data_IF_082254429849
#
_entry.id   IF_082254429849
#
_cell.length_a   1.000
_cell.length_b   1.000
_cell.length_c   1.000
_cell.angle_alpha   90.00
_cell.angle_beta   90.00
_cell.angle_gamma   90.00
#
_symmetry.space_group_name_H-M   'P 1'
#
loop_
_entity.id
_entity.type
_entity.pdbx_description
1 polymer ?
#
# COMPACT_ATOMS: atom_id res chain seq x y z
N UNK A 1 -1.64 97.18 21.71
CA UNK A 1 -2.12 95.80 22.01
C UNK A 1 -2.31 95.01 20.39
N UNK A 2 -1.56 94.51 19.53
CA UNK A 2 -1.94 94.08 18.46
C UNK A 2 -2.35 92.25 18.73
N UNK A 3 -3.36 92.12 17.94
CA UNK A 3 -3.83 90.79 17.76
C UNK A 3 -3.50 89.64 17.13
N UNK A 4 -2.76 88.73 17.64
CA UNK A 4 -1.78 87.75 17.05
C UNK A 4 -2.94 86.55 15.79
N UNK A 5 -3.00 87.26 14.34
CA UNK A 5 -3.78 86.37 13.87
C UNK A 5 -2.56 84.52 13.90
N UNK A 6 -3.26 83.55 14.43
CA UNK A 6 -3.46 82.15 13.68
C UNK A 6 -3.67 81.84 12.28
N UNK A 7 -2.83 81.49 11.56
CA UNK A 7 -2.99 80.49 10.28
C UNK A 7 -3.24 79.28 10.61
N UNK A 8 -4.75 78.33 9.98
CA UNK A 8 -5.03 77.11 9.66
C UNK A 8 -3.94 76.96 8.75
N UNK A 9 -3.28 76.42 8.99
CA UNK A 9 -2.87 75.47 7.70
C UNK A 9 -3.30 73.98 7.04
N UNK A 10 -4.80 73.95 7.16
CA UNK A 10 -5.10 72.31 6.40
C UNK A 10 -4.21 71.96 5.48
N UNK A 11 -3.31 70.97 5.51
CA UNK A 11 -3.06 69.88 4.83
C UNK A 11 -4.05 69.18 4.26
N UNK A 12 -4.16 69.10 3.21
CA UNK A 12 -5.10 68.18 2.40
C UNK A 12 -4.63 66.99 2.00
N UNK A 13 -5.02 66.17 2.80
CA UNK A 13 -4.56 64.57 2.65
C UNK A 13 -4.72 64.26 1.22
N UNK A 14 -4.32 63.87 0.76
CA UNK A 14 -4.77 63.00 -1.12
C UNK A 14 -5.23 61.45 -0.77
N UNK A 15 -6.23 61.30 -1.19
CA UNK A 15 -6.86 59.70 -1.05
C UNK A 15 -5.40 58.84 -1.91
N UNK A 16 -5.09 58.01 -0.73
CA UNK A 16 -4.09 56.98 -1.49
C UNK A 16 -5.15 56.02 -2.50
N UNK A 17 -4.80 55.83 -3.40
CA UNK A 17 -5.71 55.29 -4.19
C UNK A 17 -5.16 54.02 -4.49
N UNK A 18 -5.85 52.92 -3.79
CA UNK A 18 -5.56 51.36 -3.16
C UNK A 18 -5.28 50.83 -4.90
N UNK A 19 -4.39 50.87 -5.35
CA UNK A 19 -3.86 49.59 -6.48
C UNK A 19 -4.51 48.28 -6.15
N UNK A 20 -5.83 47.93 -6.27
CA UNK A 20 -6.26 46.63 -5.87
C UNK A 20 -4.93 45.42 -7.22
N UNK A 21 -4.24 44.71 -6.13
CA UNK A 21 -3.34 43.72 -6.94
C UNK A 21 -3.80 42.85 -7.85
N UNK A 22 -4.18 42.39 -8.65
CA UNK A 22 -5.54 41.45 -9.35
C UNK A 22 -4.74 39.64 -8.41
N UNK A 23 -5.37 39.30 -7.67
CA UNK A 23 -5.46 37.72 -6.93
C UNK A 23 -5.73 36.76 -8.28
N UNK A 24 -3.70 35.86 -8.36
CA UNK A 24 -3.98 35.36 -9.66
C UNK A 24 -5.29 34.38 -8.98
N UNK A 25 -5.76 33.29 -9.76
CA UNK A 25 -7.07 32.69 -9.55
C UNK A 25 -6.25 31.37 -8.92
N UNK A 26 -6.95 31.80 -7.78
CA UNK A 26 -6.47 30.59 -6.83
C UNK A 26 -6.80 28.74 -7.51
N UNK A 27 -5.35 27.99 -8.15
CA UNK A 27 -5.86 27.01 -8.69
C UNK A 27 -6.90 26.08 -7.39
N UNK A 28 -7.87 25.61 -7.96
CA UNK A 28 -8.96 24.84 -7.39
C UNK A 28 -8.36 23.77 -6.63
N UNK A 29 -8.14 23.64 -5.42
CA UNK A 29 -6.86 22.09 -4.96
C UNK A 29 -8.08 21.09 -5.27
N UNK A 30 -7.96 20.50 -6.19
CA UNK A 30 -8.46 18.71 -6.37
C UNK A 30 -8.30 18.36 -4.76
N UNK A 31 -9.43 17.95 -4.03
CA UNK A 31 -8.69 16.67 -3.27
C UNK A 31 -8.72 15.68 -4.13
N UNK A 32 -7.76 14.87 -3.42
CA UNK A 32 -7.71 13.36 -3.81
C UNK A 32 -8.85 12.36 -3.27
N UNK A 33 -9.48 11.47 -4.30
CA UNK A 33 -10.14 10.51 -3.69
C UNK A 33 -9.84 9.43 -3.41
N UNK A 34 -8.75 9.10 -4.06
CA UNK A 34 -8.19 7.72 -3.59
C UNK A 34 -6.67 8.08 -3.75
N UNK A 35 -6.23 7.59 -3.01
CA UNK A 35 -4.55 7.58 -2.66
C UNK A 35 -3.84 5.97 -2.51
N UNK A 36 -3.46 6.15 -4.28
CA UNK A 36 -2.71 4.82 -4.93
C UNK A 36 -1.30 4.41 -4.22
N UNK A 37 -0.98 3.27 -3.72
CA UNK A 37 0.34 3.63 -2.90
C UNK A 37 1.03 2.42 -3.79
N UNK A 38 1.85 2.28 -4.14
CA UNK A 38 3.21 1.62 -4.80
C UNK A 38 4.78 0.94 -4.09
N UNK A 39 4.65 -0.23 -3.54
CA UNK A 39 5.89 -0.42 -3.40
C UNK A 39 6.86 -0.86 -4.03
N UNK A 40 7.96 -0.49 -4.53
CA UNK A 40 8.83 -0.69 -5.43
C UNK A 40 10.51 -1.01 -4.76
N UNK A 41 11.16 -2.30 -4.90
CA UNK A 41 12.83 -2.70 -4.65
C UNK A 41 13.32 -3.03 -5.93
N UNK A 42 13.61 -2.44 -6.72
CA UNK A 42 14.64 -2.90 -8.27
C UNK A 42 13.42 -3.47 -8.79
N UNK A 43 12.80 -2.66 -8.80
CA UNK A 43 11.34 -3.34 -9.98
C UNK A 43 10.68 -2.12 -10.67
N UNK A 44 11.91 -0.90 -11.30
CA UNK A 44 11.57 0.34 -11.86
C UNK A 44 10.83 -0.15 -13.01
N UNK A 45 11.30 -0.94 -14.41
CA UNK A 45 10.36 -1.12 -15.17
C UNK A 45 8.93 -1.75 -14.85
N UNK A 46 8.57 -2.37 -14.00
CA UNK A 46 7.25 -2.57 -13.46
C UNK A 46 6.34 -1.54 -12.69
N UNK A 47 7.27 -0.84 -12.26
CA UNK A 47 6.63 0.41 -11.90
C UNK A 47 6.21 1.47 -12.58
N UNK A 48 7.14 1.61 -13.46
CA UNK A 48 6.74 2.93 -14.61
C UNK A 48 5.52 2.11 -15.46
N UNK A 49 5.77 0.42 -15.76
CA UNK A 49 3.95 0.34 -16.34
C UNK A 49 3.23 0.67 -15.62
N UNK A 50 2.63 0.07 -14.18
CA UNK A 50 1.87 0.30 -13.20
C UNK A 50 1.67 2.35 -13.17
N UNK A 51 2.51 2.69 -13.04
CA UNK A 51 2.24 4.32 -12.57
C UNK A 51 1.45 4.69 -14.38
N UNK A 52 2.21 4.10 -15.58
CA UNK A 52 1.64 4.58 -16.75
C UNK A 52 0.08 4.35 -17.17
N UNK A 53 -0.03 3.33 -16.59
CA UNK A 53 -1.40 2.78 -16.43
C UNK A 53 -2.33 3.87 -15.43
N UNK A 54 -2.27 4.39 -14.44
CA UNK A 54 -2.34 5.20 -13.29
C UNK A 54 -2.21 6.40 -14.18
N UNK A 55 -1.90 6.74 -15.06
CA UNK A 55 -1.70 8.31 -15.71
C UNK A 55 -2.71 8.28 -16.87
N UNK A 56 -3.07 6.79 -17.19
CA UNK A 56 -4.18 7.20 -17.94
C UNK A 56 -4.97 6.70 -17.83
N UNK A 57 -5.56 6.67 -15.88
CA UNK A 57 -6.54 6.39 -15.58
C UNK A 57 -7.94 7.70 -15.97
N UNK A 58 -9.39 7.37 -15.76
CA UNK A 58 -10.11 8.45 -15.57
C UNK A 58 -10.24 9.15 -14.34
N UNK A 59 -10.57 10.52 -14.59
CA UNK A 59 -10.36 11.23 -13.21
C UNK A 59 -8.73 11.70 -12.61
N UNK A 60 -7.96 11.31 -13.43
CA UNK A 60 -6.29 11.13 -13.13
C UNK A 60 -6.45 12.50 -11.66
N UNK A 61 -6.44 12.95 -12.42
CA UNK A 61 -6.16 14.52 -10.75
C UNK A 61 -7.37 14.21 -9.92
N UNK A 62 -7.76 13.14 -9.09
CA UNK A 62 -8.58 12.82 -8.07
C UNK A 62 -7.99 11.69 -8.03
N UNK A 63 -6.52 11.17 -8.08
CA UNK A 63 -5.64 10.30 -7.90
C UNK A 63 -4.42 11.20 -7.36
N UNK A 64 -4.17 10.22 -5.68
CA UNK A 64 -2.94 10.59 -5.35
C UNK A 64 -1.75 8.91 -5.26
N UNK A 65 -1.14 9.62 -6.36
CA UNK A 65 -0.22 8.55 -7.02
C UNK A 65 1.21 8.63 -5.89
N UNK A 66 1.48 7.39 -4.88
CA UNK A 66 2.76 7.22 -4.11
C UNK A 66 3.53 6.21 -3.92
N UNK A 67 4.48 6.84 -4.57
CA UNK A 67 5.75 5.36 -5.03
C UNK A 67 6.93 5.44 -3.77
N UNK A 68 6.59 4.02 -3.17
CA UNK A 68 7.87 3.92 -1.78
C UNK A 68 9.23 3.30 -3.16
N UNK A 69 10.46 3.95 -2.93
CA UNK A 69 11.70 3.42 -3.19
C UNK A 69 12.05 3.09 -1.98
N UNK A 70 12.02 1.21 -1.53
CA UNK A 70 12.10 0.82 -0.47
C UNK A 70 13.84 0.50 -0.43
N UNK A 71 14.62 1.60 -0.92
CA UNK A 71 15.85 1.66 -0.67
C UNK A 71 16.55 0.99 -1.70
N UNK A 72 16.19 0.19 -3.07
CA UNK A 72 16.74 -0.08 -4.47
C UNK A 72 17.88 0.72 -4.96
N UNK A 73 18.84 0.26 -5.69
CA UNK A 73 19.54 0.40 -6.64
C UNK A 73 19.24 0.91 -8.09
N UNK A 74 18.05 0.22 -8.65
CA UNK A 74 17.39 0.86 -9.60
C UNK A 74 16.64 2.28 -9.93
N UNK A 75 16.61 2.73 -11.13
CA UNK A 75 15.93 3.78 -11.69
C UNK A 75 14.66 4.12 -11.05
N UNK A 76 13.89 3.66 -9.67
CA UNK A 76 12.88 4.08 -8.90
C UNK A 76 12.41 5.02 -9.00
N UNK A 77 13.89 5.49 -7.87
CA UNK A 77 14.13 7.20 -7.40
C UNK A 77 13.81 7.99 -8.22
N UNK A 78 13.80 7.51 -9.97
CA UNK A 78 13.74 8.81 -11.16
C UNK A 78 12.23 8.77 -11.59
N UNK A 79 11.78 8.27 -11.02
CA UNK A 79 10.33 8.09 -11.15
C UNK A 79 9.48 9.30 -11.57
N UNK A 80 9.91 10.04 -10.26
CA UNK A 80 8.66 11.77 -10.17
C UNK A 80 9.84 12.39 -11.28
N UNK A 81 10.67 12.16 -12.08
CA UNK A 81 11.15 12.85 -13.27
C UNK A 81 10.61 12.56 -14.54
N UNK A 82 9.78 11.53 -14.44
CA UNK A 82 9.38 11.41 -15.67
C UNK A 82 7.44 11.01 -15.15
N UNK A 83 7.04 11.12 -14.74
CA UNK A 83 5.93 11.52 -13.97
C UNK A 83 5.78 12.77 -13.13
N UNK A 84 5.27 14.01 -13.55
CA UNK A 84 5.70 14.85 -12.78
C UNK A 84 4.04 15.25 -11.57
N UNK A 85 3.18 14.09 -11.74
CA UNK A 85 2.06 14.30 -10.84
C UNK A 85 2.30 12.84 -9.60
N UNK A 86 2.98 12.17 -9.30
CA UNK A 86 3.80 11.58 -8.60
C UNK A 86 4.00 11.77 -7.48
N UNK A 87 4.42 11.44 -6.37
CA UNK A 87 5.01 11.47 -5.10
C UNK A 87 5.88 10.37 -5.12
N UNK A 88 7.64 10.23 -4.59
CA UNK A 88 8.37 9.07 -4.76
C UNK A 88 8.85 9.68 -3.43
N UNK A 89 8.70 8.54 -2.14
CA UNK A 89 9.35 8.40 -1.07
C UNK A 89 10.57 7.26 -1.01
N UNK A 90 11.71 8.08 -0.98
CA UNK A 90 12.71 7.66 -1.01
C UNK A 90 13.25 7.04 0.76
N UNK A 91 13.72 5.45 0.53
CA UNK A 91 13.90 5.15 1.99
C UNK A 91 15.27 5.15 1.73
N UNK A 92 16.16 5.37 2.78
CA UNK A 92 17.35 5.08 3.06
C UNK A 92 17.58 3.80 2.36
N UNK A 93 17.46 2.52 2.69
CA UNK A 93 17.81 1.52 2.96
C UNK A 93 16.42 0.39 2.69
N UNK A 94 16.43 -1.09 2.84
CA UNK A 94 15.14 -2.00 2.56
C UNK A 94 14.62 -1.93 4.05
N UNK A 95 13.48 -1.57 4.11
CA UNK A 95 13.02 -1.73 5.75
C UNK A 95 11.73 -2.43 5.82
N UNK A 96 12.03 -3.36 4.73
CA UNK A 96 10.34 -4.60 4.84
C UNK A 96 8.96 -3.77 4.03
N UNK A 97 8.30 -4.49 3.47
CA UNK A 97 7.20 -4.19 3.09
C UNK A 97 6.06 -3.52 4.10
N UNK A 98 6.10 -3.92 5.31
CA UNK A 98 5.06 -3.95 6.27
C UNK A 98 5.15 -1.75 6.35
N UNK A 99 6.59 -1.93 6.81
CA UNK A 99 6.84 -0.60 7.35
C UNK A 99 6.79 0.63 6.30
N UNK A 100 6.81 0.54 4.87
CA UNK A 100 6.92 0.82 4.00
C UNK A 100 5.72 1.40 3.56
N UNK A 101 4.53 0.39 3.50
CA UNK A 101 2.95 0.60 3.51
C UNK A 101 2.88 1.36 4.27
N UNK A 102 3.03 1.14 5.75
CA UNK A 102 2.71 2.32 6.82
C UNK A 102 3.21 3.63 6.51
N UNK A 103 4.19 3.64 6.12
CA UNK A 103 4.09 4.83 5.35
C UNK A 103 4.16 5.55 4.54
N UNK A 104 3.30 4.62 3.43
CA UNK A 104 2.49 5.19 2.37
C UNK A 104 0.86 5.48 3.14
N UNK A 105 0.43 4.80 3.79
CA UNK A 105 -0.84 5.13 4.48
C UNK A 105 -0.85 6.19 5.37
N UNK A 106 0.55 6.35 6.27
CA UNK A 106 0.44 7.57 7.20
C UNK A 106 0.47 8.97 5.49
N UNK A 107 1.34 9.14 4.92
CA UNK A 107 1.67 10.08 3.92
C UNK A 107 0.55 10.34 2.86
N UNK A 108 -0.73 8.79 2.46
CA UNK A 108 -2.03 9.44 1.65
C UNK A 108 -3.16 10.22 2.38
N UNK A 109 -3.02 11.39 1.41
CA UNK A 109 -4.60 12.45 1.58
C UNK A 109 -5.56 11.91 1.57
N UNK A 110 -5.89 10.95 0.91
CA UNK A 110 -7.62 10.37 0.37
C UNK A 110 -8.11 9.48 1.97
N UNK A 111 -9.04 9.52 1.68
CA UNK A 111 -9.85 8.50 3.07
C UNK A 111 -9.85 6.96 2.45
N UNK A 112 -9.61 6.80 1.07
CA UNK A 112 -9.38 5.37 0.57
C UNK A 112 -7.95 5.66 0.17
N UNK A 113 -7.49 4.00 0.28
CA UNK A 113 -6.38 3.85 0.01
C UNK A 113 -6.31 2.35 -1.18
N UNK A 114 -5.28 2.77 -2.32
CA UNK A 114 -5.06 1.15 -3.22
C UNK A 114 -3.87 0.92 -2.77
N UNK A 115 -3.90 -0.09 -2.48
CA UNK A 115 -2.54 -1.08 -2.34
C UNK A 115 -2.83 -1.51 -3.79
N UNK A 116 -1.12 -1.21 -4.88
CA UNK A 116 -1.20 -1.58 -5.87
C UNK A 116 0.34 -2.04 -5.86
N UNK A 117 0.11 -3.65 -6.67
CA UNK A 117 1.47 -4.38 -6.87
C UNK A 117 2.12 -3.45 -8.02
N UNK A 118 3.66 -3.61 -8.25
CA UNK A 118 4.17 -3.08 -9.39
C UNK A 118 3.77 -3.86 -10.76
N UNK A 119 3.30 -5.15 -10.23
CA UNK A 119 2.85 -6.49 -11.56
C UNK A 119 1.21 -6.39 -11.84
N UNK A 120 0.83 -5.41 -11.17
CA UNK A 120 -0.58 -4.85 -11.57
C UNK A 120 -0.78 -3.60 -12.48
N UNK A 121 -1.16 -3.83 -13.90
CA UNK A 121 -1.96 -2.87 -14.59
C UNK A 121 -3.24 -2.60 -14.31
N UNK A 122 -4.00 -1.54 -14.11
CA UNK A 122 -5.12 -1.01 -14.42
C UNK A 122 -5.87 -0.47 -15.44
N UNK A 123 -7.01 -0.32 -15.71
CA UNK A 123 -7.91 -0.44 -16.94
C UNK A 123 -8.17 1.03 -16.62
N UNK A 124 -8.20 2.08 -17.32
CA UNK A 124 -8.57 3.75 -17.38
C UNK A 124 -9.74 3.41 -15.93
N UNK A 125 -10.87 3.14 -16.04
CA UNK A 125 -12.29 3.02 -15.25
C UNK A 125 -11.86 2.64 -13.97
N UNK A 126 -10.98 1.93 -13.84
CA UNK A 126 -10.85 0.65 -12.59
C UNK A 126 -10.87 1.06 -11.22
N UNK A 127 -10.02 2.16 -11.10
CA UNK A 127 -9.74 2.79 -9.85
C UNK A 127 -11.05 3.83 -9.28
N UNK A 128 -11.53 4.18 -10.16
CA UNK A 128 -12.97 5.22 -9.99
C UNK A 128 -14.19 4.24 -9.71
N UNK A 129 -14.38 3.04 -10.37
CA UNK A 129 -15.16 2.32 -9.95
C UNK A 129 -15.10 1.48 -9.04
N UNK A 130 -14.07 1.11 -8.46
CA UNK A 130 -13.90 0.51 -7.30
C UNK A 130 -14.11 1.57 -5.92
N UNK A 131 -13.56 2.23 -5.90
CA UNK A 131 -13.98 3.65 -5.23
C UNK A 131 -15.70 3.93 -5.35
N UNK A 132 -15.73 4.20 -6.08
CA UNK A 132 -17.67 3.72 -6.04
C UNK A 132 -18.30 2.84 -5.56
N UNK A 133 -17.88 1.70 -5.64
CA UNK A 133 -18.53 0.04 -4.95
C UNK A 133 -18.31 0.47 -3.50
N UNK A 134 -16.91 0.95 -3.20
CA UNK A 134 -16.60 0.70 -1.79
C UNK A 134 -17.46 1.84 -0.89
N UNK A 135 -17.51 3.35 -1.58
CA UNK A 135 -18.15 4.28 -0.35
C UNK A 135 -19.83 3.78 -0.81
N UNK A 136 -20.78 3.14 -1.59
CA UNK A 136 -21.85 2.77 -1.86
C UNK A 136 -22.43 1.67 -0.83
N UNK A 137 -21.38 0.86 -0.70
CA UNK A 137 -21.68 0.10 0.69
C UNK A 137 -20.74 0.03 2.11
N UNK A 138 -21.66 0.04 2.95
CA UNK A 138 -21.17 0.56 4.21
C UNK A 138 -20.78 -0.52 5.28
N UNK A 139 -20.73 -2.03 5.28
CA UNK A 139 -20.11 -3.14 5.41
C UNK A 139 -19.13 -3.56 5.12
N UNK A 140 -18.75 -3.13 3.35
CA UNK A 140 -17.66 -3.22 2.71
C UNK A 140 -16.39 -2.23 3.18
N UNK A 141 -15.96 -2.84 3.62
CA UNK A 141 -14.41 -2.35 3.90
C UNK A 141 -12.74 -2.34 3.04
N UNK A 142 -12.83 -3.00 1.93
CA UNK A 142 -12.29 -3.74 0.96
C UNK A 142 -12.86 -4.03 0.04
N UNK A 143 -12.56 -3.96 -1.20
CA UNK A 143 -12.63 -4.01 -2.64
C UNK A 143 -11.86 -4.35 -3.57
N UNK A 144 -11.43 -5.34 -4.60
CA UNK A 144 -11.03 -5.90 -5.19
C UNK A 144 -11.18 -6.06 -7.01
N UNK A 145 -10.23 -5.72 -8.10
CA UNK A 145 -10.70 -6.42 -8.93
C UNK A 145 -10.52 -7.67 -9.24
N UNK A 146 -10.88 -8.32 -10.66
CA UNK A 146 -10.72 -9.41 -11.02
C UNK A 146 -9.47 -9.46 -11.87
N UNK A 147 -8.14 -9.90 -10.97
CA UNK A 147 -6.81 -10.37 -11.70
C UNK A 147 -6.92 -10.82 -12.81
N UNK A 148 -6.18 -10.49 -13.98
CA UNK A 148 -6.12 -11.50 -15.36
C UNK A 148 -4.86 -11.58 -15.17
N UNK A 149 -4.07 -12.73 -16.33
CA UNK A 149 -2.91 -12.67 -16.85
C UNK A 149 -3.07 -11.54 -18.17
N UNK A 150 -2.37 -11.55 -18.70
CA UNK A 150 -1.74 -10.89 -20.19
C UNK A 150 -2.58 -11.60 -21.34
N UNK A 151 -3.09 -13.02 -21.05
CA UNK A 151 -4.04 -13.70 -22.03
C UNK A 151 -5.56 -13.40 -21.81
N UNK A 152 -5.80 -13.14 -20.70
CA UNK A 152 -7.04 -12.74 -19.98
C UNK A 152 -7.98 -13.85 -19.42
N UNK A 153 -6.77 -14.81 -18.81
CA UNK A 153 -7.41 -15.90 -17.72
C UNK A 153 -6.98 -15.68 -16.60
N UNK A 154 -8.41 -15.57 -15.60
CA UNK A 154 -8.53 -15.04 -14.02
C UNK A 154 -7.26 -15.82 -13.38
N UNK A 155 -6.34 -14.81 -12.50
CA UNK A 155 -5.46 -15.49 -12.05
C UNK A 155 -5.86 -14.59 -10.35
N UNK A 156 -6.54 -14.55 -9.99
CA UNK A 156 -7.25 -14.30 -8.52
C UNK A 156 -7.30 -15.36 -8.29
N UNK A 157 -6.74 -14.92 -6.42
CA UNK A 157 -6.67 -15.81 -5.96
C UNK A 157 -7.31 -15.55 -5.00
N UNK A 158 -7.75 -16.43 -3.80
CA UNK A 158 -8.76 -16.41 -2.17
C UNK A 158 -7.51 -17.39 -1.62
N UNK A 159 -7.09 -17.05 -0.41
CA UNK A 159 -5.70 -17.92 0.38
C UNK A 159 -6.36 -18.01 1.36
N UNK A 160 -6.14 -19.27 2.04
CA UNK A 160 -6.34 -20.25 3.13
C UNK A 160 -5.45 -20.33 4.43
N UNK A 161 -5.82 -18.97 4.93
CA UNK A 161 -4.49 -18.68 6.19
C UNK A 161 -3.85 -19.92 6.58
N UNK A 162 -5.13 -21.43 7.06
CA UNK A 162 -4.52 -22.38 7.74
C UNK A 162 -3.27 -23.26 6.57
N UNK A 163 -3.88 -23.17 5.63
CA UNK A 163 -2.94 -23.51 4.68
C UNK A 163 -1.37 -23.16 4.50
N UNK A 164 -1.68 -21.55 4.25
CA UNK A 164 -0.46 -20.72 4.25
C UNK A 164 0.31 -21.23 5.74
N UNK A 165 -0.21 -21.57 6.89
CA UNK A 165 0.42 -21.67 8.12
C UNK A 165 1.20 -23.04 8.11
N UNK A 166 0.15 -24.00 7.36
CA UNK A 166 1.31 -25.20 7.43
C UNK A 166 2.15 -25.23 6.11
N UNK A 167 2.10 -24.58 4.92
CA UNK A 167 2.63 -24.65 4.04
C UNK A 167 3.06 -25.74 3.16
N UNK A 168 1.39 -25.65 3.06
CA UNK A 168 0.60 -26.44 2.47
C UNK A 168 0.30 -25.40 1.01
N UNK A 169 -0.14 -25.71 -0.45
CA UNK A 169 -0.88 -24.84 -1.23
C UNK A 169 -2.27 -24.41 -0.35
N UNK A 170 -1.98 -22.67 -0.68
CA UNK A 170 -3.07 -22.16 0.18
C UNK A 170 -3.79 -21.10 -0.61
N UNK A 171 -3.61 -20.85 -1.81
CA UNK A 171 -4.57 -20.15 -3.09
C UNK A 171 -5.35 -21.06 -3.92
N UNK A 172 -6.73 -21.11 -3.53
CA UNK A 172 -7.65 -21.62 -4.24
C UNK A 172 -8.18 -20.18 -5.39
N UNK A 173 -8.67 -20.45 -6.50
CA UNK A 173 -9.05 -20.09 -7.40
C UNK A 173 -10.47 -19.89 -7.68
N UNK A 174 -10.67 -18.28 -7.65
CA UNK A 174 -11.71 -17.71 -7.55
C UNK A 174 -12.94 -18.12 -8.04
N UNK A 175 -13.99 -18.73 -7.45
CA UNK A 175 -14.92 -18.67 -8.41
C UNK A 175 -15.81 -17.90 -9.23
N UNK A 176 -16.01 -17.26 -10.07
CA UNK A 176 -16.77 -15.73 -10.60
C UNK A 176 -18.15 -16.42 -10.46
N UNK A 177 -18.64 -16.14 -9.95
CA UNK A 177 -20.21 -15.89 -9.85
C UNK A 177 -20.86 -14.43 -9.07
N UNK A 178 -21.55 -13.93 -10.09
CA UNK A 178 -22.64 -13.19 -10.01
C UNK A 178 -21.59 -11.86 -10.22
N UNK A 179 -22.02 -10.59 -9.38
CA UNK A 179 -22.02 -8.91 -9.24
C UNK A 179 -20.43 -9.12 -8.43
N UNK A 180 -20.40 -9.44 -7.29
CA UNK A 180 -19.11 -9.50 -6.83
C UNK A 180 -19.02 -10.72 -5.88
N UNK A 181 -17.87 -11.04 -5.76
CA UNK A 181 -17.69 -12.27 -4.76
C UNK A 181 -16.88 -12.07 -3.65
N UNK A 182 -17.65 -12.77 -2.32
CA UNK A 182 -16.81 -12.14 -1.36
C UNK A 182 -15.46 -12.82 -0.65
N UNK A 183 -14.20 -12.01 -0.35
CA UNK A 183 -13.14 -13.03 -0.65
C UNK A 183 -13.01 -12.94 1.15
N UNK A 184 -12.09 -14.35 1.06
CA UNK A 184 -11.25 -14.33 2.75
C UNK A 184 -10.34 -13.84 2.58
N UNK A 185 -9.38 -13.70 1.70
CA UNK A 185 -8.35 -12.73 2.02
C UNK A 185 -7.71 -13.21 0.37
N UNK A 186 -7.45 -12.05 -0.50
CA UNK A 186 -7.25 -11.67 -2.02
C UNK A 186 -5.91 -11.75 -1.84
N UNK A 187 -5.16 -10.94 -0.88
CA UNK A 187 -4.05 -10.50 -0.85
C UNK A 187 -3.32 -9.29 -1.54
N UNK A 188 -2.57 -8.26 -1.40
CA UNK A 188 -2.23 -6.46 -1.71
C UNK A 188 -2.04 -6.51 -2.58
N UNK A 189 -2.03 -7.38 -3.52
CA UNK A 189 -1.21 -6.98 -5.33
C UNK A 189 -2.69 -6.06 -5.84
N UNK A 190 -3.77 -6.19 -5.32
CA UNK A 190 -4.44 -4.53 -6.06
C UNK A 190 -6.15 -4.70 -4.69
N UNK A 191 -5.31 -4.28 -3.74
CA UNK A 191 -7.20 -4.07 -2.84
C UNK A 191 -6.99 -2.56 -2.48
N UNK A 192 -8.34 -2.09 -2.65
CA UNK A 192 -8.73 -1.13 -2.47
C UNK A 192 -9.39 -0.70 -1.18
N UNK A 193 -9.10 -0.08 -0.04
CA UNK A 193 -9.35 -0.30 1.51
C UNK A 193 -9.92 1.24 1.66
N UNK A 194 -10.47 1.55 2.84
CA UNK A 194 -11.11 2.56 3.88
C UNK A 194 -9.65 2.37 4.76
N UNK A 195 -9.14 3.93 4.61
CA UNK A 195 -7.96 4.62 5.62
C UNK A 195 -8.00 4.26 7.01
N UNK A 196 -9.22 4.97 7.13
CA UNK A 196 -10.07 4.39 8.72
C UNK A 196 -9.78 3.43 9.04
N UNK A 197 -9.89 2.40 8.59
CA UNK A 197 -10.00 0.77 9.05
C UNK A 197 -8.70 0.34 9.67
N UNK A 198 -7.58 0.81 8.36
CA UNK A 198 -5.76 0.43 9.09
C UNK A 198 -5.76 1.70 9.89
N UNK A 199 -6.12 2.72 10.17
CA UNK A 199 -6.30 3.47 11.17
C UNK A 199 -6.25 2.51 12.57
N UNK A 200 -7.69 2.29 12.30
CA UNK A 200 -8.10 1.43 13.24
C UNK A 200 -7.89 0.48 14.16
N UNK A 201 -6.95 0.05 13.67
CA UNK A 201 -6.24 -1.19 13.91
C UNK A 201 -4.61 -1.24 13.93
N UNK A 202 -4.77 0.06 14.40
CA UNK A 202 -2.98 0.91 14.48
C UNK A 202 -1.88 0.29 13.79
N UNK A 203 -2.67 0.39 12.35
CA UNK A 203 -1.56 0.01 10.83
C UNK A 203 -1.32 -1.54 10.82
N UNK A 204 -0.31 -1.76 9.55
CA UNK A 204 0.30 -2.96 9.71
C UNK A 204 0.90 -2.93 10.85
N UNK A 205 0.94 -4.44 11.59
CA UNK A 205 2.01 -4.86 12.38
C UNK A 205 3.41 -4.98 12.15
N UNK A 206 4.60 -3.91 12.76
CA UNK A 206 5.80 -3.81 11.58
C UNK A 206 6.67 -5.46 12.37
N UNK A 207 5.82 -6.41 12.98
CA UNK A 207 6.29 -7.38 13.79
C UNK A 207 6.81 -8.97 12.11
N UNK A 208 5.63 -8.41 11.26
CA UNK A 208 5.86 -9.00 10.11
C UNK A 208 6.55 -8.93 9.12
N UNK A 209 7.20 -7.98 9.04
CA UNK A 209 8.40 -7.33 8.44
C UNK A 209 8.14 -7.45 6.52
N UNK A 210 7.98 -8.28 5.89
CA UNK A 210 8.22 -8.58 4.64
C UNK A 210 6.53 -9.53 4.38
N UNK A 211 6.34 -10.25 5.19
CA UNK A 211 5.11 -10.61 4.58
C UNK A 211 4.38 -11.26 5.61
N UNK A 212 2.73 -11.42 5.72
CA UNK A 212 2.31 -12.21 6.82
C UNK A 212 1.43 -10.86 7.12
N UNK A 213 1.54 -9.55 6.82
CA UNK A 213 0.85 -8.74 6.91
C UNK A 213 -0.62 -8.40 6.02
N UNK A 214 -0.53 -8.96 5.12
CA UNK A 214 -1.99 -8.72 4.49
C UNK A 214 -2.77 -9.90 5.19
N UNK A 215 -2.29 -11.47 5.54
CA UNK A 215 -2.99 -12.44 6.50
C UNK A 215 -3.77 -11.78 7.81
N UNK A 216 -2.86 -10.93 8.49
CA UNK A 216 -2.90 -10.18 9.40
C UNK A 216 -4.10 -9.10 9.57
N UNK A 217 -4.00 -8.77 8.08
CA UNK A 217 -5.29 -7.42 7.66
C UNK A 217 -6.58 -8.27 7.36
N UNK A 218 -6.48 -9.56 6.76
CA UNK A 218 -7.70 -10.10 6.00
C UNK A 218 -8.02 -11.10 7.76
N UNK A 219 -7.47 -11.22 9.00
CA UNK A 219 -8.12 -11.89 10.02
C UNK A 219 -8.65 -10.28 10.70
N UNK A 220 -8.30 -9.04 10.54
CA UNK A 220 -8.85 -7.82 11.23
C UNK A 220 -10.06 -7.77 10.65
N UNK A 221 -10.20 -7.65 9.63
CA UNK A 221 -11.44 -7.64 8.66
C UNK A 221 -12.53 -8.18 8.96
N UNK A 222 -11.64 -9.64 9.34
CA UNK A 222 -13.27 -10.58 9.73
C UNK A 222 -13.49 -10.65 10.72
N UNK A 223 -12.43 -10.61 12.05
CA UNK A 223 -12.66 -10.24 13.39
C UNK A 223 -13.63 -9.13 13.49
N UNK A 224 -13.45 -8.31 12.75
CA UNK A 224 -14.65 -6.41 12.51
C UNK A 224 -15.87 -7.17 12.23
N UNK A 225 -15.94 -8.36 11.74
CA UNK A 225 -17.21 -8.54 11.00
C UNK A 225 -17.55 -7.59 9.60
N UNK A 226 -16.60 -7.20 8.77
CA UNK A 226 -16.72 -6.36 7.70
C UNK A 226 -16.15 -7.43 6.64
N UNK A 227 -16.76 -7.00 5.27
CA UNK A 227 -16.44 -7.11 4.27
C UNK A 227 -15.12 -7.55 3.10
N UNK A 228 -14.50 -8.32 2.36
CA UNK A 228 -13.70 -7.88 1.26
C UNK A 228 -14.57 -8.50 0.14
N UNK A 229 -14.92 -7.53 -0.88
CA UNK A 229 -15.26 -8.08 -1.85
C UNK A 229 -14.45 -7.53 -3.21
N UNK A 230 -14.74 -8.71 -4.21
CA UNK A 230 -14.13 -9.04 -5.46
C UNK A 230 -15.31 -8.67 -6.68
N UNK A 231 -14.69 -8.00 -7.73
CA UNK A 231 -15.84 -7.59 -8.62
C UNK A 231 -14.99 -7.97 -10.15
N UNK A 232 -15.58 -8.89 -10.65
CA UNK A 232 -15.36 -9.59 -11.65
C UNK A 232 -15.48 -9.07 -13.18
N UNK A 233 -16.34 -7.74 -12.94
CA UNK A 233 -16.45 -6.84 -13.89
C UNK A 233 -15.67 -5.67 -14.20
N UNK A 234 -14.74 -5.46 -13.23
CA UNK A 234 -13.72 -4.83 -13.16
C UNK A 234 -12.57 -5.67 -13.30
N UNK A 235 -11.01 -5.48 -13.95
CA UNK A 235 -10.68 -5.96 -14.44
C UNK A 235 -9.16 -5.33 -14.53
N UNK A 236 -7.94 -5.85 -13.98
CA UNK A 236 -7.13 -5.12 -13.83
C UNK A 236 -5.57 -6.64 -14.13
N UNK A 237 -4.10 -6.23 -15.31
CA UNK A 237 -3.97 -7.32 -15.94
C UNK A 237 -2.33 -7.90 -14.90
N UNK A 238 -2.52 -8.79 -14.04
CA UNK A 238 -1.41 -8.67 -13.66
C UNK A 238 -0.70 -9.82 -14.30
N UNK A 239 0.78 -9.38 -14.13
CA UNK A 239 2.07 -9.87 -14.59
C UNK A 239 2.83 -10.38 -13.58
N UNK A 240 2.80 -12.13 -14.18
CA UNK A 240 3.95 -13.44 -12.82
C UNK A 240 5.62 -12.51 -13.33
N UNK A 241 5.70 -11.60 -12.24
CA UNK A 241 7.14 -11.16 -12.40
C UNK A 241 7.74 -11.92 -10.77
N UNK A 242 8.91 -12.08 -11.15
CA UNK A 242 9.53 -12.53 -9.82
C UNK A 242 9.58 -11.12 -8.90
N UNK A 243 10.00 -11.32 -7.22
CA UNK A 243 10.00 -10.63 -6.39
C UNK A 243 11.66 -10.50 -6.08
N UNK A 244 12.34 -9.58 -6.50
CA UNK A 244 13.48 -9.33 -6.91
C UNK A 244 14.11 -9.46 -4.72
N UNK A 245 12.83 -8.87 -4.34
CA UNK A 245 13.29 -9.42 -2.87
C UNK A 245 13.77 -10.71 -1.97
N UNK A 246 12.85 -11.49 -2.99
CA UNK A 246 12.87 -13.22 -2.92
C UNK A 246 14.61 -13.99 -3.38
N UNK A 247 15.32 -13.26 -3.65
CA UNK A 247 16.53 -13.44 -4.12
C UNK A 247 17.91 -13.17 -2.80
N UNK A 248 17.38 -12.26 -1.93
CA UNK A 248 18.05 -12.74 -0.51
C UNK A 248 18.39 -13.58 0.36
N UNK A 249 19.46 -14.03 1.13
CA UNK A 249 18.93 -15.22 1.20
C UNK A 249 18.89 -15.39 2.67
N UNK A 250 18.24 -14.31 3.41
CA UNK A 250 16.96 -14.10 4.70
C UNK A 250 15.97 -13.93 3.85
N UNK A 251 15.51 -14.05 3.07
CA UNK A 251 13.79 -14.10 2.40
C UNK A 251 13.52 -15.37 2.95
N UNK A 252 13.62 -16.62 2.87
CA UNK A 252 13.06 -17.61 3.43
C UNK A 252 12.86 -17.35 5.06
N UNK A 253 13.91 -17.18 5.78
CA UNK A 253 13.73 -16.97 7.00
C UNK A 253 12.81 -15.83 7.51
N UNK A 254 12.98 -14.76 6.82
CA UNK A 254 11.81 -13.65 6.91
C UNK A 254 10.61 -14.37 7.15
N UNK A 255 9.88 -14.99 6.17
CA UNK A 255 8.98 -15.13 5.84
C UNK A 255 8.82 -16.44 6.76
N UNK A 256 9.26 -17.09 7.57
CA UNK A 256 9.06 -17.86 8.26
C UNK A 256 9.26 -17.55 10.17
N UNK A 257 9.69 -16.39 10.44
CA UNK A 257 9.76 -15.46 11.39
C UNK A 257 8.44 -14.70 11.62
N UNK A 258 7.86 -14.01 10.17
CA UNK A 258 6.71 -13.55 9.66
C UNK A 258 5.56 -14.61 10.39
N UNK A 259 5.49 -15.81 9.55
CA UNK A 259 5.13 -16.35 10.00
C UNK A 259 4.39 -16.97 11.54
N UNK A 260 5.30 -17.27 12.18
CA UNK A 260 5.70 -17.66 13.54
C UNK A 260 5.38 -16.24 14.53
N UNK A 261 5.94 -15.06 14.12
CA UNK A 261 4.52 -13.85 14.79
C UNK A 261 3.40 -13.81 14.89
N UNK A 262 3.02 -14.40 13.48
CA UNK A 262 1.34 -14.65 13.10
C UNK A 262 1.05 -15.85 13.62
N UNK A 263 1.69 -16.72 14.34
CA UNK A 263 1.02 -17.87 14.65
C UNK A 263 1.12 -17.33 16.62
N UNK A 264 1.97 -16.60 17.10
CA UNK A 264 2.09 -16.21 18.11
C UNK A 264 0.79 -15.29 18.12
N UNK A 265 0.81 -14.25 17.67
CA UNK A 265 -0.91 -13.49 17.57
C UNK A 265 -2.09 -13.63 18.12
N UNK A 266 -2.03 -14.51 16.87
CA UNK A 266 -3.69 -15.65 16.84
C UNK A 266 -3.95 -16.89 17.75
N UNK A 267 -2.63 -17.39 17.80
CA UNK A 267 -2.51 -18.69 18.45
C UNK A 267 -1.75 -19.07 20.05
N UNK A 268 -1.39 -18.00 20.16
CA UNK A 268 -0.87 -17.47 21.34
C UNK A 268 0.94 -17.98 21.38
N UNK A 269 1.73 -16.92 22.19
CA UNK A 269 3.09 -16.46 22.24
C UNK A 269 3.75 -18.84 22.04
N UNK A 270 3.11 -19.33 23.18
CA UNK A 270 4.05 -21.16 23.13
C UNK A 270 3.68 -21.77 21.21
N UNK A 271 2.65 -21.28 20.86
CA UNK A 271 2.05 -22.04 19.67
C UNK A 271 3.24 -21.62 18.18
N UNK A 272 3.57 -20.19 18.60
CA UNK A 272 4.43 -19.34 17.38
C UNK A 272 6.17 -20.04 17.66
N UNK A 273 6.56 -19.99 19.10
CA UNK A 273 7.60 -20.40 19.53
C UNK A 273 8.17 -21.93 19.52
N UNK A 274 7.16 -22.85 19.51
CA UNK A 274 6.75 -24.25 18.58
C UNK A 274 6.94 -24.17 16.94
N UNK A 275 6.68 -22.88 16.37
CA UNK A 275 6.69 -22.80 14.79
C UNK A 275 7.89 -22.27 14.27
N UNK A 276 8.03 -21.81 15.44
CA UNK A 276 10.16 -20.96 14.97
C UNK A 276 11.04 -22.58 15.15
N UNK A 277 10.83 -22.94 16.20
CA UNK A 277 11.45 -24.14 16.36
C UNK A 277 11.50 -25.62 15.27
N UNK A 278 10.37 -25.25 14.96
CA UNK A 278 9.73 -26.37 13.58
C UNK A 278 10.46 -25.97 12.50
N UNK A 279 10.27 -24.40 12.03
CA UNK A 279 10.91 -23.91 11.33
C UNK A 279 12.70 -24.03 10.88
N UNK A 280 13.45 -24.16 12.29
CA UNK A 280 14.54 -24.43 12.44
C UNK A 280 15.63 -25.63 12.04
N UNK A 281 14.43 -26.65 13.17
CA UNK A 281 14.29 -28.09 12.25
C UNK A 281 14.41 -28.69 10.66
N UNK A 282 13.41 -27.99 10.23
CA UNK A 282 12.96 -27.80 8.42
C UNK A 282 14.52 -27.50 7.78
N UNK A 283 15.07 -26.30 8.15
CA UNK A 283 16.03 -25.46 7.52
C UNK A 283 17.50 -26.59 7.80
N UNK A 284 17.40 -26.96 9.17
CA UNK A 284 18.84 -27.98 10.04
C UNK A 284 18.13 -29.10 8.70
N UNK A 285 17.06 -30.04 8.38
CA UNK A 285 16.88 -31.13 7.55
C UNK A 285 17.10 -30.55 6.32
N UNK A 286 17.10 -29.94 5.77
CA UNK A 286 17.80 -29.28 4.36
C UNK A 286 18.62 -28.96 4.02
N UNK A 287 19.71 -29.15 5.07
CA UNK A 287 21.30 -28.04 5.45
C UNK A 287 21.40 -26.67 5.02
N UNK A 288 20.33 -25.61 5.16
CA UNK A 288 20.34 -24.47 4.89
C UNK A 288 20.53 -23.93 6.39
N UNK A 289 22.54 -23.73 6.40
CA UNK A 289 22.98 -23.07 7.81
C UNK A 289 22.73 -21.94 7.81
N UNK A 290 22.17 -21.18 6.68
CA UNK A 290 22.28 -19.66 6.57
C UNK A 290 20.74 -19.53 7.34
N UNK A 291 19.38 -19.98 6.78
CA UNK A 291 18.06 -19.91 7.07
C UNK A 291 18.27 -20.22 8.06
N UNK A 292 18.69 -21.66 8.91
CA UNK A 292 18.82 -22.12 10.08
C UNK A 292 19.36 -20.75 11.28
N UNK A 293 20.55 -20.35 10.91
CA UNK A 293 21.21 -19.18 11.70
C UNK A 293 20.42 -17.68 11.77
N UNK A 294 19.47 -17.23 10.43
CA UNK A 294 18.71 -16.46 10.85
C UNK A 294 17.77 -16.57 11.63
N UNK A 295 17.12 -18.10 11.59
CA UNK A 295 15.76 -18.09 12.54
C UNK A 295 16.23 -18.31 14.26
N UNK A 296 17.66 -18.71 14.40
CA UNK A 296 17.89 -18.73 15.69
C UNK A 296 18.28 -17.25 16.13
N UNK A 297 18.72 -16.39 14.94
CA UNK A 297 19.12 -15.16 15.55
C UNK A 297 18.22 -14.09 16.02
N UNK A 298 17.13 -14.79 15.02
CA UNK A 298 16.14 -13.54 14.77
C UNK A 298 15.88 -12.71 13.60
N UNK A 299 17.59 -12.48 12.84
CA UNK A 299 17.39 -12.13 11.35
C UNK A 299 16.33 -11.83 10.69
N UNK A 300 16.02 -10.94 10.38
CA UNK A 300 15.09 -10.27 9.05
C UNK A 300 15.72 -9.27 8.52
N UNK A 301 14.78 -9.86 6.90
CA UNK A 301 15.16 -8.61 5.74
C UNK A 301 15.58 -7.43 6.03
N UNK A 302 14.70 -6.58 7.10
CA UNK A 302 14.51 -5.25 6.89
C UNK A 302 15.51 -4.99 8.03
N UNK A 303 16.82 -5.84 8.13
CA UNK A 303 18.05 -5.45 9.29
C UNK A 303 17.30 -5.45 10.66
N UNK A 304 15.86 -5.88 11.02
CA UNK A 304 15.68 -5.85 12.82
C UNK A 304 15.73 -7.48 13.17
N UNK A 305 15.62 -7.59 14.62
CA UNK A 305 15.55 -8.86 14.86
C UNK A 305 14.38 -9.39 16.04
N UNK A 306 14.07 -10.31 15.32
CA UNK A 306 12.28 -10.95 16.05
C UNK A 306 13.00 -11.30 17.60
N UNK A 307 12.10 -10.79 18.28
CA UNK A 307 12.13 -11.44 19.51
C UNK A 307 11.55 -12.50 19.33
#
# INVERSE_FOLDING_TARGET
>A
MPETRRRDTQKREQPVETVAIPREPTEEVIEPRVSVILLGYNQAPALRRAVQALEASKDRERLEVIVIDCGGQDDTAQLDTEFEKITVLRLPMYLGATKAMNIGVRTAKAEIVFFLSPNVEVAPQTVMQLAGYLEEENETVAVCPLLVDPAGRAVSKDHDINAMIAGEDDASSVEIAGESVEMAHPGLDALMIRKQFIKGMNYFDQRFGNSWEDADLAMQIRRAQRKIFLFPAIRATYYDEPDPAADDPLYAADRALGAAAFVGKYRGFVSGLFFRIGAIFRALGRFDLRQMSALISGQKLDGTQAM
#
